data_IF_467055359895
#
_entry.id   IF_467055359895
#
_cell.length_a   1.000
_cell.length_b   1.000
_cell.length_c   1.000
_cell.angle_alpha   90.00
_cell.angle_beta   90.00
_cell.angle_gamma   90.00
#
_symmetry.space_group_name_H-M   'P 1'
#
loop_
_entity.id
_entity.type
_entity.pdbx_description
1 polymer ?
#
# COMPACT_ATOMS: atom_id res chain seq x y z
N UNK A 1 -5.61 -21.13 1.19
CA UNK A 1 -6.05 -19.74 0.97
C UNK A 1 -4.97 -18.75 0.48
N UNK A 2 -6.02 -18.14 0.60
CA UNK A 2 -5.24 -16.77 -1.14
C UNK A 2 -4.17 -16.25 0.06
N UNK A 3 -2.99 -16.00 -1.22
CA UNK A 3 -1.91 -14.84 -0.30
C UNK A 3 -2.09 -13.84 0.54
N UNK A 4 -3.11 -13.04 -0.21
CA UNK A 4 -3.59 -12.19 0.51
C UNK A 4 -4.29 -12.06 1.45
N UNK A 5 -5.39 -13.35 1.71
CA UNK A 5 -5.99 -13.57 2.81
C UNK A 5 -5.04 -13.71 4.03
N UNK A 6 -4.33 -14.63 3.81
CA UNK A 6 -3.20 -14.97 4.59
C UNK A 6 -2.33 -13.46 5.33
N UNK A 7 -1.67 -12.99 3.93
CA UNK A 7 -1.06 -11.35 5.00
C UNK A 7 -1.73 -10.69 5.35
N UNK A 8 -2.97 -10.28 5.17
CA UNK A 8 -4.39 -9.70 6.04
C UNK A 8 -4.20 -10.32 7.27
N UNK A 9 -4.44 -11.59 7.86
CA UNK A 9 -4.67 -12.27 8.92
C UNK A 9 -3.68 -11.86 9.67
N UNK A 10 -2.12 -11.63 9.16
CA UNK A 10 -1.02 -11.31 9.90
C UNK A 10 -0.96 -10.10 10.18
N UNK A 11 -1.56 -8.69 9.34
CA UNK A 11 -1.89 -7.44 9.89
C UNK A 11 -2.35 -7.25 10.59
N UNK A 12 -3.69 -7.77 10.35
CA UNK A 12 -4.55 -7.67 11.38
C UNK A 12 -4.32 -8.23 12.93
N UNK A 13 -2.83 -8.98 12.79
CA UNK A 13 -2.80 -9.30 14.38
C UNK A 13 -2.05 -7.99 15.09
N UNK A 14 -1.27 -6.87 14.43
CA UNK A 14 -0.72 -5.63 14.56
C UNK A 14 0.81 -5.78 14.92
N UNK A 15 0.83 -6.67 15.43
CA UNK A 15 2.22 -7.19 15.70
C UNK A 15 3.53 -6.86 14.42
N UNK A 16 4.78 -6.33 14.64
CA UNK A 16 5.95 -6.46 14.11
C UNK A 16 6.61 -7.35 13.57
N UNK A 17 6.77 -8.05 12.11
CA UNK A 17 6.58 -6.88 11.42
C UNK A 17 5.38 -6.39 10.25
N UNK A 18 4.46 -7.10 10.38
CA UNK A 18 2.79 -7.20 9.89
C UNK A 18 1.87 -6.22 10.09
N UNK A 19 1.98 -6.02 11.01
CA UNK A 19 0.85 -5.01 11.64
C UNK A 19 1.33 -3.50 11.28
N UNK A 20 2.19 -3.07 11.21
CA UNK A 20 2.53 -1.73 10.53
C UNK A 20 2.11 -1.58 9.02
N UNK A 21 2.44 -2.26 8.45
CA UNK A 21 2.65 -2.34 7.51
C UNK A 21 0.65 -2.85 6.06
N UNK A 22 0.14 -2.89 7.17
CA UNK A 22 -1.40 -3.12 6.54
C UNK A 22 -1.87 -2.25 5.53
N UNK A 23 -1.58 -0.79 5.59
CA UNK A 23 -1.98 0.62 4.97
C UNK A 23 -1.19 0.02 3.36
N UNK A 24 0.19 -0.46 3.42
CA UNK A 24 0.96 -0.50 2.15
C UNK A 24 0.53 -2.19 1.40
N UNK A 25 0.38 -3.26 2.23
CA UNK A 25 -0.39 -4.16 1.69
C UNK A 25 -2.23 -4.13 0.89
N UNK A 26 -2.69 -3.49 1.30
CA UNK A 26 -4.15 -2.82 0.97
C UNK A 26 -3.76 -2.36 -0.04
N UNK A 27 -2.63 -1.32 -0.16
CA UNK A 27 -2.56 0.05 -1.11
C UNK A 27 -2.15 -0.55 -2.55
N UNK A 28 -1.21 -1.70 -1.87
CA UNK A 28 -0.67 -2.36 -3.62
C UNK A 28 -1.32 -2.99 -3.80
N UNK A 29 -1.61 -4.23 -3.28
CA UNK A 29 -2.92 -5.10 -3.51
C UNK A 29 -3.65 -4.70 -4.60
N UNK A 30 -4.13 -3.62 -4.13
CA UNK A 30 -5.98 -2.81 -4.59
C UNK A 30 -5.46 -1.80 -5.89
N UNK A 31 -4.40 -1.33 -5.58
CA UNK A 31 -3.05 -1.02 -7.24
C UNK A 31 -3.17 -2.09 -8.70
N UNK A 32 -3.04 -3.21 -8.15
CA UNK A 32 -2.66 -4.15 -8.52
C UNK A 32 -3.67 -4.55 -9.39
N UNK A 33 -5.14 -4.80 -8.90
CA UNK A 33 -6.53 -5.29 -9.00
C UNK A 33 -7.47 -5.24 -8.95
N UNK A 34 -7.86 -3.46 -8.54
CA UNK A 34 -9.19 -2.90 -8.85
C UNK A 34 -9.11 -2.33 -10.22
N UNK A 35 -9.91 -2.10 -10.79
CA UNK A 35 -10.16 -1.38 -12.19
C UNK A 35 -10.76 -0.09 -12.15
N UNK A 36 -11.00 0.40 -10.78
CA UNK A 36 -10.84 2.01 -10.10
C UNK A 36 -9.83 2.59 -10.82
N UNK A 37 -10.55 3.98 -11.24
CA UNK A 37 -9.48 4.78 -11.84
C UNK A 37 -8.54 5.44 -11.15
N UNK A 38 -7.77 5.41 -11.54
CA UNK A 38 -6.68 6.32 -10.51
C UNK A 38 -6.06 7.91 -10.97
N UNK A 39 -5.41 8.84 -10.49
CA UNK A 39 -5.54 9.50 -10.52
C UNK A 39 -3.79 10.16 -10.13
N UNK A 40 -3.40 11.42 -10.12
CA UNK A 40 -1.84 11.60 -9.60
C UNK A 40 -2.06 12.13 -8.28
N UNK A 41 -3.03 12.37 -7.70
CA UNK A 41 -3.68 12.14 -6.16
C UNK A 41 -4.04 11.66 -5.82
N UNK A 42 -4.07 10.49 -6.34
CA UNK A 42 -4.59 8.86 -5.20
C UNK A 42 -3.71 8.69 -4.03
N UNK A 43 -4.71 8.54 -2.99
CA UNK A 43 -4.12 8.34 -1.68
C UNK A 43 -3.13 6.90 -1.57
N UNK A 44 -4.03 5.98 -2.25
CA UNK A 44 -2.87 4.46 -2.19
C UNK A 44 -1.31 4.69 -2.70
N UNK A 45 -1.23 5.21 -3.98
CA UNK A 45 -0.39 6.23 -4.57
C UNK A 45 1.05 6.45 -3.35
N UNK A 46 0.23 7.83 -2.56
CA UNK A 46 0.77 8.73 -1.38
C UNK A 46 1.25 7.70 -0.41
N UNK A 47 0.35 6.58 0.27
CA UNK A 47 1.16 5.48 1.12
C UNK A 47 2.39 4.85 0.80
N UNK A 48 2.10 4.25 -1.08
CA UNK A 48 3.16 3.58 -1.61
C UNK A 48 4.36 4.80 -1.07
N UNK A 49 4.60 5.82 -1.83
CA UNK A 49 5.44 6.71 -1.94
C UNK A 49 6.69 7.05 -0.46
N UNK A 50 5.28 7.20 0.68
CA UNK A 50 5.98 7.18 1.66
C UNK A 50 6.99 6.58 2.64
N UNK A 51 6.91 5.02 2.06
CA UNK A 51 7.05 3.85 2.51
C UNK A 51 8.15 3.50 2.15
N UNK A 52 8.31 4.02 0.39
CA UNK A 52 9.39 3.68 -0.21
C UNK A 52 10.46 4.83 -0.41
N UNK A 53 9.86 6.05 0.51
CA UNK A 53 11.33 7.20 0.57
C UNK A 53 11.70 6.98 2.28
N UNK A 54 10.74 6.75 2.95
CA UNK A 54 10.98 6.81 4.28
C UNK A 54 10.77 5.96 5.55
N UNK A 55 10.04 4.91 4.79
CA UNK A 55 9.86 3.75 5.48
C UNK A 55 8.18 4.00 6.64
N UNK A 56 8.76 2.97 7.61
CA UNK A 56 7.23 3.03 8.28
C UNK A 56 6.97 4.09 9.26
N UNK A 57 7.60 5.05 9.36
CA UNK A 57 7.81 6.48 10.38
C UNK A 57 7.18 7.52 9.35
N UNK A 58 7.38 7.33 8.23
CA UNK A 58 6.45 8.20 7.42
C UNK A 58 5.19 7.64 7.10
N UNK A 59 4.86 6.14 6.99
CA UNK A 59 3.77 5.93 6.91
C UNK A 59 2.79 6.03 7.57
N UNK A 60 3.02 5.83 8.78
CA UNK A 60 2.74 6.04 10.54
C UNK A 60 2.09 7.58 10.07
N UNK A 61 3.27 8.61 9.89
CA UNK A 61 2.20 10.01 10.03
C UNK A 61 1.43 10.56 8.75
N UNK A 62 1.65 9.30 7.54
CA UNK A 62 0.51 9.72 6.50
C UNK A 62 -0.99 9.21 6.79
N UNK A 63 -1.00 7.85 7.83
CA UNK A 63 -1.76 7.16 8.11
C UNK A 63 -2.50 7.78 9.31
N UNK A 64 -1.80 8.21 10.01
CA UNK A 64 -1.92 9.51 11.60
C UNK A 64 -3.06 10.17 10.79
N UNK A 65 -2.61 11.47 10.01
CA UNK A 65 -3.22 12.37 9.63
C UNK A 65 -4.44 12.11 8.24
N UNK A 66 -5.04 11.20 8.07
CA UNK A 66 -5.67 10.56 7.70
C UNK A 66 -6.81 10.29 8.21
N UNK A 67 -6.44 9.55 9.32
CA UNK A 67 -7.38 9.21 10.26
C UNK A 67 -8.09 10.45 11.06
N UNK A 68 -7.40 11.03 11.00
CA UNK A 68 -7.73 12.34 12.12
C UNK A 68 -8.73 13.33 11.40
N UNK A 69 -8.35 13.59 9.79
CA UNK A 69 -8.92 13.97 8.87
C UNK A 69 -10.42 13.33 9.05
N UNK A 70 -10.60 12.52 9.03
CA UNK A 70 -11.74 11.55 9.06
C UNK A 70 -12.37 11.61 9.87
N UNK A 71 -11.70 11.86 11.45
CA UNK A 71 -12.56 11.98 12.41
C UNK A 71 -13.35 13.76 12.61
N UNK A 72 -12.74 14.06 11.66
CA UNK A 72 -13.26 15.68 11.70
C UNK A 72 -14.02 16.00 10.53
N UNK A 73 -14.23 15.16 9.81
CA UNK A 73 -15.33 15.24 8.60
C UNK A 73 -16.73 14.64 8.85
N UNK A 74 -17.38 15.54 9.44
CA UNK A 74 -18.82 15.23 9.14
C UNK A 74 -19.53 15.95 7.83
N UNK A 75 -18.15 16.65 7.42
CA UNK A 75 -18.57 17.82 6.28
C UNK A 75 -17.40 18.71 5.87
N UNK A 76 -16.35 17.80 5.39
CA UNK A 76 -14.83 18.62 5.32
C UNK A 76 -15.17 18.92 3.45
N UNK A 77 -13.97 19.77 2.82
CA UNK A 77 -14.14 20.04 0.77
C UNK A 77 -13.96 18.33 0.38
N UNK A 78 -14.22 18.35 -0.78
CA UNK A 78 -14.27 17.18 -1.69
C UNK A 78 -12.61 17.33 -1.87
N UNK A 79 -11.91 16.04 -1.75
CA UNK A 79 -10.68 15.68 -2.57
C UNK A 79 -10.22 16.43 -4.01
N UNK A 80 -9.60 16.97 -4.32
CA UNK A 80 -9.25 17.92 -5.71
C UNK A 80 -8.38 15.97 -6.29
N UNK A 81 -9.40 16.10 -7.83
CA UNK A 81 -8.70 15.17 -8.31
C UNK A 81 -7.70 16.13 -9.21
N UNK A 82 -6.42 14.44 -9.14
CA UNK A 82 -5.64 15.09 -10.27
C UNK A 82 -5.70 14.74 -11.32
N UNK A 83 -4.57 14.52 -12.11
CA UNK A 83 -4.50 14.22 -13.74
C UNK A 83 -4.82 12.52 -14.04
N UNK A 84 -5.45 12.01 -14.58
CA UNK A 84 -6.05 10.42 -14.61
C UNK A 84 -4.69 10.10 -15.15
N UNK A 85 -3.96 8.91 -14.34
CA UNK A 85 -2.81 8.00 -14.73
C UNK A 85 -3.62 6.59 -15.50
N UNK A 86 -2.79 6.51 -16.78
CA UNK A 86 -3.08 4.80 -17.08
C UNK A 86 -2.49 3.90 -16.57
N UNK A 87 -3.47 3.36 -16.92
CA UNK A 87 -3.20 1.42 -15.97
C UNK A 87 -2.32 0.98 -16.16
N UNK A 88 -1.11 0.25 -15.46
CA UNK A 88 0.03 -0.68 -15.87
C UNK A 88 -0.41 -1.77 -16.79
N UNK A 89 0.31 -2.25 -17.91
CA UNK A 89 -0.04 -3.25 -18.34
C UNK A 89 0.65 -4.21 -17.59
N UNK A 90 1.10 -4.51 -16.55
CA UNK A 90 1.97 -5.40 -15.69
C UNK A 90 2.45 -4.82 -14.72
N UNK A 91 3.19 -5.77 -13.17
CA UNK A 91 4.01 -5.29 -12.39
C UNK A 91 5.16 -6.38 -12.35
N UNK A 92 6.27 -5.25 -11.92
CA UNK A 92 7.84 -6.67 -11.78
C UNK A 92 7.54 -7.34 -10.65
N UNK A 93 6.98 -7.16 -9.97
CA UNK A 93 6.75 -7.71 -8.19
C UNK A 93 5.32 -7.73 -8.31
N UNK A 94 4.68 -8.66 -7.43
CA UNK A 94 3.05 -9.21 -6.71
C UNK A 94 3.92 -9.17 -5.04
N UNK A 95 1.90 -9.47 -4.69
CA UNK A 95 2.31 -10.43 -3.18
C UNK A 95 2.89 -11.90 -3.23
N UNK A 96 2.95 -12.88 -4.61
CA UNK A 96 3.83 -13.83 -4.67
C UNK A 96 5.30 -13.73 -4.69
N UNK A 97 5.55 -12.86 -4.82
CA UNK A 97 7.05 -12.23 -4.36
C UNK A 97 7.53 -11.84 -3.20
N UNK A 98 6.47 -11.23 -2.42
CA UNK A 98 6.39 -11.63 -1.05
C UNK A 98 6.66 -12.68 -0.33
N UNK A 99 5.98 -13.73 -0.85
CA UNK A 99 5.67 -14.59 0.16
C UNK A 99 6.74 -15.46 -0.20
N UNK A 100 7.11 -16.26 0.81
CA UNK A 100 8.69 -17.51 1.04
C UNK A 100 7.63 -18.60 1.22
N UNK A 101 8.00 -19.80 -0.09
CA UNK A 101 7.16 -20.73 0.08
C UNK A 101 5.68 -20.71 0.99
N UNK A 102 5.41 -19.74 -0.06
CA UNK A 102 3.52 -19.70 0.40
C UNK A 102 3.37 -18.83 1.39
N UNK A 103 4.34 -18.69 2.68
CA UNK A 103 4.10 -17.67 3.88
C UNK A 103 4.78 -16.62 3.73
N UNK A 104 4.82 -15.61 4.72
CA UNK A 104 5.30 -14.49 4.93
C UNK A 104 6.00 -14.63 5.89
N UNK A 105 7.56 -14.77 6.25
CA UNK A 105 8.12 -15.01 7.19
C UNK A 105 8.54 -13.52 8.00
N UNK A 106 9.04 -13.27 9.21
CA UNK A 106 9.06 -11.84 9.72
C UNK A 106 10.56 -11.75 9.04
N UNK A 107 11.46 -12.39 8.72
CA UNK A 107 13.22 -12.02 8.24
C UNK A 107 12.59 -11.47 6.88
N UNK A 108 13.28 -10.58 7.10
CA UNK A 108 13.53 -9.86 5.52
C UNK A 108 11.95 -9.41 5.05
N UNK A 109 10.88 -9.35 6.07
CA UNK A 109 9.43 -8.82 5.42
C UNK A 109 9.42 -8.05 4.42
N UNK A 110 10.02 -6.50 5.91
CA UNK A 110 9.92 -5.21 5.74
C UNK A 110 10.56 -4.61 4.06
N UNK A 111 11.55 -5.20 3.88
CA UNK A 111 12.42 -5.44 2.78
C UNK A 111 11.67 -5.77 1.38
N UNK A 112 11.31 -7.22 1.60
CA UNK A 112 10.14 -7.64 0.87
C UNK A 112 9.17 -6.66 -0.06
N UNK A 113 8.27 -5.97 1.43
CA UNK A 113 6.91 -5.24 1.21
C UNK A 113 7.59 -4.13 0.59
N UNK A 114 9.09 -2.95 0.84
CA UNK A 114 9.46 -1.82 0.27
C UNK A 114 9.76 -2.59 -1.18
N UNK A 115 9.87 -3.51 -1.97
CA UNK A 115 10.49 -3.51 -3.01
C UNK A 115 9.00 -4.05 -3.87
N UNK A 116 7.85 -4.66 -3.46
CA UNK A 116 6.91 -4.54 -3.69
C UNK A 116 6.08 -3.69 -3.82
N UNK A 117 6.11 -2.23 -2.71
CA UNK A 117 6.03 -1.22 -3.00
C UNK A 117 6.10 -0.39 -4.23
N UNK A 118 7.52 -0.62 -4.36
CA UNK A 118 8.35 0.23 -5.01
C UNK A 118 7.59 0.11 -6.77
N UNK A 119 7.86 -1.20 -6.51
CA UNK A 119 7.73 -1.97 -8.41
C UNK A 119 5.89 -1.37 -8.91
N UNK A 120 5.62 -1.30 -7.72
CA UNK A 120 3.87 -0.86 -7.74
C UNK A 120 4.18 0.44 -8.34
N UNK A 121 4.79 1.24 -7.57
CA UNK A 121 4.76 2.72 -7.44
C UNK A 121 5.45 3.26 -8.75
N UNK A 122 6.06 2.47 -9.82
CA UNK A 122 6.98 2.71 -10.02
C UNK A 122 6.33 2.40 -11.91
N UNK A 123 5.42 1.38 -11.58
CA UNK A 123 4.27 0.89 -12.56
C UNK A 123 3.00 1.91 -12.58
N UNK A 124 2.37 2.28 -11.59
CA UNK A 124 1.60 4.10 -12.03
C UNK A 124 2.46 4.99 -12.37
N UNK A 125 3.86 5.44 -12.00
CA UNK A 125 4.11 6.67 -12.32
C UNK A 125 5.53 6.51 -13.51
N UNK A 126 5.25 5.89 -14.11
CA UNK A 126 6.31 5.80 -15.35
C UNK A 126 5.30 6.38 -16.37
#
# INVERSE_FOLDING_TARGET
MELYERLLALDHSREAPWGPLHAVVVAAYTLQHDDSPVDGNDPRLALLRAFVDDGVPALSRVTSARRHANSHRSSGPRAVQGRPLARPAGYALTIADVAVDGDFPAEGHEERMRAWAAAVLDAWTS
#
